data_IF_740848832863
#
_entry.id   IF_740848832863
#
_cell.length_a   1.000
_cell.length_b   1.000
_cell.length_c   1.000
_cell.angle_alpha   90.00
_cell.angle_beta   90.00
_cell.angle_gamma   90.00
#
_symmetry.space_group_name_H-M   'P 1'
#
loop_
_entity.id
_entity.type
_entity.pdbx_description
1 polymer ?
#
# COMPACT_ATOMS: atom_id res chain seq x y z
N UNK A 1 43.37 -44.29 -29.06
CA UNK A 1 42.97 -45.79 -27.85
C UNK A 1 42.02 -45.33 -27.07
N UNK A 2 41.25 -46.24 -26.74
CA UNK A 2 39.81 -46.19 -25.88
C UNK A 2 40.26 -46.25 -24.84
N UNK A 3 40.42 -45.48 -23.66
CA UNK A 3 40.80 -45.23 -22.07
C UNK A 3 39.95 -46.34 -21.43
N UNK A 4 41.02 -47.03 -20.88
CA UNK A 4 40.25 -48.33 -20.39
C UNK A 4 39.46 -47.66 -19.11
N UNK A 5 38.35 -47.78 -19.17
CA UNK A 5 37.21 -47.28 -17.52
C UNK A 5 37.47 -48.19 -16.40
N UNK A 6 37.42 -47.13 -15.74
CA UNK A 6 37.97 -48.05 -14.31
C UNK A 6 39.08 -48.20 -13.92
N UNK A 7 40.29 -47.66 -14.20
CA UNK A 7 41.48 -47.97 -13.29
C UNK A 7 41.20 -46.86 -12.19
N UNK A 8 41.85 -47.40 -10.97
CA UNK A 8 42.41 -46.91 -9.60
C UNK A 8 43.32 -45.62 -9.93
N UNK A 9 43.09 -44.50 -9.31
CA UNK A 9 44.24 -43.79 -9.45
C UNK A 9 45.24 -44.04 -8.19
N UNK A 10 46.53 -44.04 -7.91
CA UNK A 10 47.78 -44.35 -7.01
C UNK A 10 47.64 -43.43 -6.01
N UNK A 11 46.44 -42.65 -5.70
CA UNK A 11 46.30 -42.22 -4.22
C UNK A 11 44.81 -42.31 -3.72
N UNK A 12 44.99 -42.63 -2.11
CA UNK A 12 43.58 -42.75 -1.31
C UNK A 12 43.56 -41.57 -0.75
N UNK A 13 42.13 -40.88 -0.20
CA UNK A 13 42.04 -40.19 0.92
C UNK A 13 40.59 -40.88 1.49
N UNK A 14 41.50 -40.91 2.56
CA UNK A 14 40.90 -41.59 4.37
C UNK A 14 39.99 -43.21 3.88
N UNK A 15 41.05 -43.92 3.20
CA UNK A 15 40.41 -44.89 2.72
C UNK A 15 39.84 -45.65 1.83
N UNK A 16 39.56 -44.11 1.14
CA UNK A 16 38.59 -44.23 -0.39
C UNK A 16 39.83 -44.10 -1.63
N UNK A 17 39.11 -44.85 -2.45
CA UNK A 17 40.18 -45.18 -3.81
C UNK A 17 39.30 -43.98 -5.11
N UNK A 18 39.76 -43.63 -6.03
CA UNK A 18 38.84 -42.77 -7.02
C UNK A 18 39.23 -43.63 -8.09
N UNK A 19 38.42 -43.53 -9.20
CA UNK A 19 38.77 -44.20 -10.56
C UNK A 19 39.08 -42.99 -11.26
N UNK A 20 39.81 -43.18 -12.34
CA UNK A 20 40.61 -42.27 -13.35
C UNK A 20 39.18 -41.96 -14.23
N UNK A 21 37.94 -41.87 -14.57
CA UNK A 21 37.47 -41.67 -15.20
C UNK A 21 37.29 -40.63 -15.92
N UNK A 22 36.46 -40.05 -17.12
CA UNK A 22 37.00 -38.66 -17.92
C UNK A 22 35.35 -38.20 -17.09
N UNK A 23 34.89 -36.91 -17.17
CA UNK A 23 34.00 -36.45 -17.26
C UNK A 23 32.78 -37.09 -18.13
N UNK A 24 31.97 -37.21 -17.90
CA UNK A 24 30.62 -37.26 -18.89
C UNK A 24 30.38 -36.07 -19.94
N UNK A 25 30.32 -36.58 -21.25
CA UNK A 25 30.75 -35.29 -22.80
C UNK A 25 29.83 -34.09 -21.96
N UNK A 26 28.01 -34.67 -21.72
CA UNK A 26 27.21 -33.81 -21.47
C UNK A 26 27.08 -32.51 -20.21
N UNK A 27 28.50 -32.81 -19.71
CA UNK A 27 28.55 -32.33 -18.10
C UNK A 27 29.91 -30.92 -18.69
N UNK A 28 31.38 -31.43 -19.37
CA UNK A 28 32.04 -30.89 -20.21
C UNK A 28 31.22 -29.60 -21.08
N UNK A 29 30.29 -30.16 -22.12
CA UNK A 29 29.18 -29.13 -22.65
C UNK A 29 28.59 -28.28 -21.92
N UNK A 30 27.97 -28.89 -20.68
CA UNK A 30 27.44 -27.56 -20.11
C UNK A 30 28.24 -26.64 -19.36
N UNK A 31 29.28 -27.45 -18.70
CA UNK A 31 30.36 -26.36 -18.44
C UNK A 31 30.90 -24.96 -19.05
N UNK A 32 31.18 -25.45 -20.82
CA UNK A 32 31.46 -24.70 -21.71
C UNK A 32 30.33 -23.44 -22.26
N UNK A 33 29.02 -23.76 -22.17
CA UNK A 33 28.05 -23.41 -22.69
C UNK A 33 27.73 -22.21 -20.93
N UNK A 34 28.11 -22.50 -19.76
CA UNK A 34 27.70 -21.72 -19.13
C UNK A 34 29.16 -20.42 -18.84
N UNK A 35 30.06 -21.03 -19.32
CA UNK A 35 31.08 -19.96 -19.83
C UNK A 35 31.05 -19.07 -21.01
N UNK A 36 30.26 -19.35 -21.63
CA UNK A 36 30.21 -18.40 -22.84
C UNK A 36 28.66 -17.52 -22.61
N UNK A 37 27.71 -18.11 -21.97
CA UNK A 37 26.69 -17.88 -21.48
C UNK A 37 27.19 -16.22 -20.13
N UNK A 38 28.36 -16.48 -18.88
CA UNK A 38 28.83 -15.54 -18.50
C UNK A 38 29.70 -14.51 -19.33
N UNK A 39 30.58 -14.77 -20.30
CA UNK A 39 31.16 -13.82 -20.96
C UNK A 39 30.01 -13.07 -21.59
N UNK A 40 29.02 -13.51 -22.36
CA UNK A 40 28.05 -12.88 -23.11
C UNK A 40 27.13 -11.74 -21.96
N UNK A 41 26.59 -12.10 -20.97
CA UNK A 41 26.30 -11.56 -19.54
C UNK A 41 26.98 -10.27 -19.84
N UNK A 42 28.40 -10.89 -19.37
CA UNK A 42 29.31 -9.61 -19.07
C UNK A 42 29.50 -8.70 -19.72
N UNK A 43 29.66 -9.19 -20.72
CA UNK A 43 29.64 -7.73 -22.09
C UNK A 43 28.34 -6.88 -21.94
N UNK A 44 27.08 -7.59 -22.01
CA UNK A 44 25.88 -7.12 -22.16
C UNK A 44 25.78 -5.85 -21.47
N UNK A 45 25.79 -6.18 -19.96
CA UNK A 45 25.60 -5.65 -18.92
C UNK A 45 26.23 -4.76 -18.07
N UNK A 46 27.86 -5.05 -18.50
CA UNK A 46 28.56 -4.40 -17.90
C UNK A 46 29.78 -3.78 -18.69
N UNK A 47 29.52 -4.14 -19.83
CA UNK A 47 30.53 -3.82 -21.06
C UNK A 47 29.43 -2.51 -22.11
N UNK A 48 28.36 -3.22 -22.39
CA UNK A 48 27.73 -2.31 -23.64
C UNK A 48 26.78 -2.06 -23.05
N UNK A 49 26.33 -1.61 -21.39
CA UNK A 49 25.32 -1.88 -20.89
C UNK A 49 24.07 -1.51 -21.93
N UNK A 50 23.62 -2.26 -22.52
CA UNK A 50 22.86 -2.70 -23.34
C UNK A 50 21.33 -2.87 -22.60
N UNK A 51 21.28 -3.41 -21.54
CA UNK A 51 20.62 -3.91 -20.68
C UNK A 51 20.30 -3.24 -19.08
N UNK A 52 19.25 -2.39 -18.65
CA UNK A 52 19.39 -1.69 -17.71
C UNK A 52 20.00 -2.83 -16.27
N UNK A 53 20.47 -2.16 -15.41
CA UNK A 53 20.80 -3.24 -14.13
C UNK A 53 19.45 -3.34 -13.30
N UNK A 54 19.74 -4.28 -13.03
CA UNK A 54 18.31 -4.37 -11.68
C UNK A 54 18.00 -3.43 -10.66
N UNK A 55 19.25 -2.58 -10.39
CA UNK A 55 18.65 -1.56 -9.67
C UNK A 55 18.61 0.05 -10.62
N UNK A 56 18.57 -0.16 -11.79
CA UNK A 56 17.84 0.64 -12.57
C UNK A 56 16.77 0.20 -13.06
N UNK A 57 16.37 -1.02 -13.51
CA UNK A 57 14.91 -1.68 -13.63
C UNK A 57 14.02 -1.21 -12.40
N UNK A 58 14.53 -1.31 -10.94
CA UNK A 58 13.71 -1.10 -9.85
C UNK A 58 13.58 0.16 -9.83
N UNK A 59 14.39 1.60 -10.17
CA UNK A 59 13.93 2.92 -10.44
C UNK A 59 12.95 3.57 -11.07
N UNK A 60 13.03 2.66 -12.20
CA UNK A 60 12.43 3.05 -13.23
C UNK A 60 10.65 2.57 -13.15
N UNK A 61 10.67 0.98 -12.18
CA UNK A 61 9.45 0.33 -12.13
C UNK A 61 8.87 1.68 -10.61
N UNK A 62 9.59 2.13 -10.07
CA UNK A 62 9.17 2.81 -8.71
C UNK A 62 8.63 4.36 -9.22
N UNK A 63 9.47 4.52 -10.09
CA UNK A 63 9.33 5.93 -10.89
C UNK A 63 7.87 6.01 -11.67
N UNK A 64 7.52 5.24 -12.63
CA UNK A 64 6.58 4.42 -12.64
C UNK A 64 5.32 4.33 -11.90
N UNK A 65 5.61 3.69 -10.80
CA UNK A 65 4.43 3.27 -9.30
C UNK A 65 4.29 4.34 -8.90
N UNK A 66 4.86 5.46 -8.82
CA UNK A 66 4.60 6.55 -8.24
C UNK A 66 3.81 7.92 -9.15
N UNK A 67 4.36 7.65 -10.68
CA UNK A 67 3.17 8.22 -11.58
C UNK A 67 1.77 7.91 -11.40
N UNK A 68 1.92 6.95 -11.72
CA UNK A 68 0.63 5.83 -11.92
C UNK A 68 0.01 5.97 -10.51
N UNK A 69 0.02 6.38 -9.07
CA UNK A 69 -0.24 6.69 -7.91
C UNK A 69 -0.75 8.27 -7.93
N UNK A 70 0.37 9.00 -8.00
CA UNK A 70 -0.26 10.58 -8.48
C UNK A 70 -0.69 10.72 -9.40
N UNK A 71 -0.89 10.07 -10.39
CA UNK A 71 -2.57 10.17 -11.79
C UNK A 71 -3.29 9.64 -10.84
N UNK A 72 -3.64 8.39 -10.21
CA UNK A 72 -4.87 8.23 -9.62
C UNK A 72 -5.36 9.07 -8.66
N UNK A 73 -4.81 9.64 -7.42
CA UNK A 73 -4.73 10.37 -6.67
C UNK A 73 -5.52 11.65 -7.27
N UNK A 74 -4.68 12.47 -8.10
CA UNK A 74 -5.34 13.19 -9.02
C UNK A 74 -6.76 13.03 -9.92
N UNK A 75 -7.06 11.47 -10.62
CA UNK A 75 -8.22 11.63 -11.00
C UNK A 75 -9.28 11.04 -10.00
N UNK A 76 -8.67 10.73 -8.78
CA UNK A 76 -9.39 10.60 -7.64
C UNK A 76 -10.10 11.59 -7.22
N UNK A 77 -9.24 12.89 -6.99
CA UNK A 77 -9.69 14.39 -6.55
C UNK A 77 -10.10 14.82 -7.67
N UNK A 78 -10.09 14.67 -8.82
CA UNK A 78 -11.17 15.22 -9.48
C UNK A 78 -12.19 14.31 -9.79
N UNK A 79 -12.31 13.18 -9.82
CA UNK A 79 -13.53 12.53 -9.69
C UNK A 79 -14.83 12.89 -8.59
N UNK A 80 -14.05 13.23 -7.63
CA UNK A 80 -14.38 13.85 -6.06
C UNK A 80 -14.81 15.01 -6.26
N UNK A 81 -15.36 15.70 -7.15
CA UNK A 81 -15.99 16.70 -6.82
C UNK A 81 -17.23 16.00 -5.48
N UNK A 82 -16.57 16.54 -4.61
CA UNK A 82 -17.14 15.75 -3.24
C UNK A 82 -18.28 17.12 -2.99
N UNK A 83 -19.45 17.26 -3.76
CA UNK A 83 -20.11 18.09 -2.85
C UNK A 83 -20.96 17.32 -1.66
N UNK A 84 -21.11 18.73 -0.75
CA UNK A 84 -21.73 18.26 0.05
C UNK A 84 -22.80 17.51 0.07
N UNK A 85 -23.51 16.69 0.67
CA UNK A 85 -25.23 16.57 -0.28
C UNK A 85 -25.92 16.78 1.18
N UNK A 86 -26.97 17.75 1.18
CA UNK A 86 -27.71 18.44 2.01
C UNK A 86 -29.00 17.56 1.66
N UNK A 87 -29.38 16.72 0.58
CA UNK A 87 -30.11 15.79 -0.07
C UNK A 87 -30.70 14.70 1.52
N UNK A 88 -31.64 14.59 2.35
CA UNK A 88 -32.46 14.36 3.34
C UNK A 88 -32.23 12.33 3.15
N UNK A 89 -32.33 11.76 2.18
CA UNK A 89 -32.17 10.82 1.48
C UNK A 89 -30.65 10.30 1.77
N UNK A 90 -29.89 10.80 1.32
CA UNK A 90 -28.01 10.52 1.76
C UNK A 90 -27.58 10.86 2.95
N UNK A 91 -28.43 11.72 4.09
CA UNK A 91 -27.97 12.18 5.28
C UNK A 91 -28.30 11.08 6.11
N UNK A 92 -29.82 10.56 5.93
CA UNK A 92 -30.44 8.98 6.70
C UNK A 92 -29.49 8.34 6.63
N UNK A 93 -28.77 7.88 5.03
CA UNK A 93 -28.07 6.97 4.81
C UNK A 93 -26.82 6.98 5.11
N UNK A 94 -26.32 8.10 5.18
CA UNK A 94 -25.13 8.60 6.07
C UNK A 94 -25.45 8.25 7.69
N UNK A 95 -26.53 8.52 8.13
CA UNK A 95 -26.22 8.13 9.62
C UNK A 95 -26.45 6.87 9.81
N UNK A 96 -27.06 6.40 8.89
CA UNK A 96 -27.08 4.14 8.91
C UNK A 96 -25.85 4.22 9.49
N UNK A 97 -24.86 4.67 8.38
CA UNK A 97 -23.39 4.39 8.02
C UNK A 97 -22.67 4.49 9.31
N UNK A 98 -23.11 5.87 10.18
CA UNK A 98 -22.38 6.39 10.77
C UNK A 98 -22.89 5.34 12.39
N UNK A 99 -24.06 4.91 12.50
CA UNK A 99 -24.41 4.71 13.66
C UNK A 99 -24.19 2.55 13.64
N UNK A 100 -23.67 2.39 12.43
CA UNK A 100 -23.36 0.81 12.40
C UNK A 100 -21.46 0.94 12.52
N UNK A 101 -20.83 2.16 12.35
CA UNK A 101 -19.39 1.70 12.32
C UNK A 101 -18.67 2.81 12.72
N UNK A 102 -18.99 3.74 13.17
CA UNK A 102 -18.90 5.23 13.61
C UNK A 102 -18.75 5.38 15.49
N UNK A 103 -20.00 4.93 15.75
CA UNK A 103 -21.03 5.08 16.85
C UNK A 103 -20.37 4.74 17.99
N UNK A 104 -19.67 3.79 18.10
CA UNK A 104 -18.64 3.14 19.13
C UNK A 104 -17.46 3.78 19.67
N UNK A 105 -16.97 4.72 18.70
CA UNK A 105 -15.74 5.39 19.07
C UNK A 105 -15.81 7.21 19.25
N UNK A 106 -16.86 7.86 18.56
CA UNK A 106 -17.47 9.11 18.26
C UNK A 106 -18.77 9.57 18.86
N UNK A 107 -19.60 7.94 19.89
CA UNK A 107 -20.89 8.33 20.39
C UNK A 107 -21.98 8.64 19.39
N UNK A 108 -23.15 8.40 19.82
CA UNK A 108 -24.03 8.49 19.19
C UNK A 108 -24.74 9.61 18.52
N UNK A 109 -24.24 10.53 18.92
CA UNK A 109 -24.37 12.13 18.18
C UNK A 109 -22.72 12.85 17.99
N UNK A 110 -21.93 12.14 17.83
CA UNK A 110 -21.20 12.65 17.75
C UNK A 110 -20.01 13.43 18.68
N UNK A 111 -20.80 13.14 19.67
CA UNK A 111 -19.99 13.82 21.12
C UNK A 111 -19.04 13.80 21.54
N UNK A 112 -18.45 12.42 20.92
CA UNK A 112 -16.66 12.08 20.99
C UNK A 112 -16.71 11.00 22.53
N UNK A 113 -15.96 10.32 22.37
CA UNK A 113 -15.07 9.04 23.53
C UNK A 113 -13.90 8.79 23.20
N UNK A 114 -13.57 7.82 22.61
CA UNK A 114 -12.62 7.27 22.15
C UNK A 114 -11.85 8.19 21.08
N UNK A 115 -12.59 8.14 20.08
CA UNK A 115 -12.69 8.90 19.33
C UNK A 115 -12.62 10.86 19.47
N UNK A 116 -12.53 11.65 18.93
CA UNK A 116 -12.78 13.51 18.97
C UNK A 116 -14.06 13.24 18.98
N UNK A 117 -14.63 14.78 19.63
CA UNK A 117 -16.07 15.54 19.21
C UNK A 117 -15.73 15.92 17.68
N UNK A 118 -17.12 15.32 17.71
CA UNK A 118 -17.10 15.96 15.80
C UNK A 118 -18.28 16.92 15.68
N UNK A 119 -18.94 17.73 16.43
CA UNK A 119 -19.90 18.59 16.69
C UNK A 119 -19.19 20.04 17.18
N UNK A 120 -17.84 20.38 17.63
CA UNK A 120 -17.08 21.31 17.76
C UNK A 120 -16.43 22.18 16.55
N UNK A 121 -16.08 23.29 17.03
CA UNK A 121 -15.53 23.73 15.81
C UNK A 121 -13.79 23.55 15.63
N UNK A 122 -13.64 22.44 16.20
CA UNK A 122 -12.22 22.12 16.59
C UNK A 122 -12.07 21.24 15.94
N UNK A 123 -10.54 20.99 14.98
CA UNK A 123 -10.51 19.91 14.06
C UNK A 123 -9.00 19.63 13.67
N UNK A 124 -8.74 17.96 13.53
CA UNK A 124 -7.43 17.58 13.62
C UNK A 124 -6.79 17.25 12.51
N UNK A 125 -7.64 17.23 11.65
CA UNK A 125 -7.52 16.78 9.87
C UNK A 125 -8.04 17.92 9.42
N UNK A 126 -8.71 19.21 9.11
CA UNK A 126 -9.21 20.25 8.49
C UNK A 126 -11.11 19.41 8.40
N UNK A 127 -11.63 20.50 8.04
CA UNK A 127 -13.32 20.65 8.34
C UNK A 127 -13.67 20.57 6.95
N UNK A 128 -13.02 20.41 5.37
CA UNK A 128 -13.65 20.30 4.24
C UNK A 128 -13.93 19.11 4.59
N UNK A 129 -15.15 18.82 3.61
CA UNK A 129 -15.77 17.56 2.81
C UNK A 129 -14.97 16.87 2.62
N UNK A 130 -13.61 16.76 1.73
CA UNK A 130 -12.47 16.52 1.26
C UNK A 130 -11.85 15.69 2.26
N UNK A 131 -11.63 16.58 3.89
CA UNK A 131 -10.59 15.92 4.66
C UNK A 131 -11.67 14.65 5.56
N UNK A 132 -12.87 14.92 5.41
CA UNK A 132 -13.90 14.28 6.30
C UNK A 132 -13.38 13.00 5.22
N UNK A 133 -13.60 12.78 3.87
CA UNK A 133 -13.52 11.34 3.53
C UNK A 133 -12.50 11.17 3.54
N UNK A 134 -11.26 12.13 3.18
CA UNK A 134 -9.55 11.27 2.91
C UNK A 134 -9.44 10.67 4.77
N UNK A 135 -9.84 10.93 5.86
CA UNK A 135 -9.75 10.83 7.02
C UNK A 135 -10.22 9.40 7.00
N UNK A 136 -12.05 9.30 6.61
CA UNK A 136 -12.65 7.83 6.53
C UNK A 136 -12.09 6.93 5.35
N UNK A 137 -11.67 6.95 4.69
CA UNK A 137 -10.93 6.44 3.66
C UNK A 137 -9.72 5.56 3.93
N UNK A 138 -8.50 6.68 4.61
CA UNK A 138 -7.25 6.01 4.81
C UNK A 138 -7.27 5.53 6.15
N UNK A 139 -7.88 5.90 7.19
CA UNK A 139 -8.16 5.68 8.65
C UNK A 139 -6.82 7.10 9.29
N UNK A 140 -6.21 6.86 10.97
CA UNK A 140 -5.61 7.56 11.21
C UNK A 140 -5.18 6.21 12.30
N UNK A 141 -4.22 5.22 11.72
CA UNK A 141 -3.84 4.30 12.01
C UNK A 141 -3.41 4.51 13.93
N UNK A 142 -2.39 4.97 13.60
CA UNK A 142 -1.58 5.64 15.10
C UNK A 142 -2.67 6.20 15.98
N UNK A 143 -3.87 6.38 16.10
CA UNK A 143 -4.64 6.74 17.00
C UNK A 143 -5.74 6.00 17.21
N UNK A 144 -5.44 4.97 16.26
CA UNK A 144 -6.86 3.90 16.46
C UNK A 144 -7.76 3.84 14.99
N UNK A 145 -8.11 4.88 14.61
CA UNK A 145 -9.09 5.02 13.56
C UNK A 145 -8.65 4.09 12.15
N UNK A 146 -9.14 3.01 12.13
CA UNK A 146 -9.28 2.00 11.12
C UNK A 146 -9.34 2.48 9.46
N UNK A 147 -8.66 2.52 8.62
CA UNK A 147 -9.25 2.60 6.68
C UNK A 147 -10.34 2.05 7.01
N UNK A 148 -11.43 2.62 6.06
CA UNK A 148 -12.72 2.18 5.94
C UNK A 148 -12.91 1.77 4.12
N UNK A 149 -11.83 2.20 3.28
CA UNK A 149 -12.15 1.81 2.20
C UNK A 149 -12.44 0.90 1.32
N UNK A 150 -11.94 -0.76 2.11
CA UNK A 150 -12.19 -1.84 2.05
C UNK A 150 -13.54 -2.25 2.27
N UNK A 151 -14.33 -1.55 3.15
CA UNK A 151 -15.16 -1.59 3.99
C UNK A 151 -16.60 -0.78 3.26
N UNK A 152 -16.62 -0.36 3.58
CA UNK A 152 -17.85 1.29 2.62
C UNK A 152 -17.35 1.33 0.96
N UNK A 153 -18.64 1.65 0.49
CA UNK A 153 -18.37 2.08 -0.78
C UNK A 153 -18.13 3.54 -1.22
N UNK A 154 -17.33 4.09 -1.95
CA UNK A 154 -16.96 5.68 -2.14
C UNK A 154 -18.18 6.21 -1.94
N UNK A 155 -19.86 5.48 -2.59
CA UNK A 155 -21.21 6.97 -2.13
C UNK A 155 -21.42 6.57 -0.70
N UNK A 156 -20.87 5.49 0.02
CA UNK A 156 -21.17 5.60 1.54
C UNK A 156 -20.10 6.38 2.32
N UNK A 157 -19.19 6.65 1.91
CA UNK A 157 -18.02 7.42 2.54
C UNK A 157 -18.28 8.57 2.45
N UNK A 158 -18.60 8.91 1.11
CA UNK A 158 -19.41 10.37 0.97
C UNK A 158 -20.72 10.94 1.80
N UNK A 159 -21.69 9.76 1.71
CA UNK A 159 -22.64 9.83 2.50
C UNK A 159 -22.33 10.46 3.85
N UNK A 160 -22.03 9.29 4.58
CA UNK A 160 -21.40 9.22 6.07
C UNK A 160 -20.69 10.49 6.68
N UNK A 161 -19.54 11.13 5.59
CA UNK A 161 -18.91 12.33 5.79
C UNK A 161 -19.76 13.81 5.84
N UNK A 162 -20.87 13.56 4.46
CA UNK A 162 -21.83 14.60 4.67
C UNK A 162 -23.09 14.40 5.97
N UNK A 163 -22.76 13.46 6.73
CA UNK A 163 -23.71 13.12 8.20
C UNK A 163 -22.63 13.81 8.93
N UNK A 164 -22.02 13.67 8.82
CA UNK A 164 -20.62 14.15 10.36
C UNK A 164 -20.60 15.67 10.07
N UNK A 165 -19.99 16.19 8.86
CA UNK A 165 -20.94 17.62 8.10
C UNK A 165 -21.54 18.27 8.86
N UNK A 166 -22.84 17.72 9.08
CA UNK A 166 -24.34 18.30 9.23
C UNK A 166 -24.31 18.11 10.67
N UNK A 167 -23.57 17.38 11.40
CA UNK A 167 -23.60 17.49 12.96
C UNK A 167 -22.55 18.82 13.73
N UNK A 168 -22.21 19.56 12.59
CA UNK A 168 -21.46 20.55 13.05
C UNK A 168 -22.12 21.77 13.77
N UNK A 169 -21.75 22.41 15.27
CA UNK A 169 -22.50 23.05 15.11
C UNK A 169 -23.90 22.42 16.83
N UNK A 170 -23.82 21.31 16.63
CA UNK A 170 -25.18 20.96 17.34
C UNK A 170 -23.85 20.65 18.72
N UNK A 171 -24.91 20.67 19.61
CA UNK A 171 -24.90 20.40 21.50
C UNK A 171 -25.36 19.40 22.16
N UNK A 172 -24.70 17.97 21.73
CA UNK A 172 -24.78 16.99 22.47
C UNK A 172 -24.49 17.19 23.80
N UNK A 173 -25.15 16.87 24.65
CA UNK A 173 -25.24 16.39 26.12
C UNK A 173 -23.40 15.57 26.26
N UNK A 174 -22.51 15.95 27.24
CA UNK A 174 -21.21 15.53 27.50
C UNK A 174 -20.48 15.39 26.57
N UNK A 175 -20.43 16.00 25.34
CA UNK A 175 -19.61 16.32 24.85
C UNK A 175 -17.96 16.60 25.34
N UNK A 176 -17.21 15.59 24.38
CA UNK A 176 -15.87 15.73 24.68
C UNK A 176 -15.02 16.92 24.92
N UNK A 177 -14.14 17.29 25.48
CA UNK A 177 -13.58 18.21 25.22
C UNK A 177 -12.94 18.72 23.83
N UNK A 178 -12.75 19.70 23.41
CA UNK A 178 -12.03 19.95 22.14
C UNK A 178 -10.85 19.95 21.90
N UNK A 179 -10.66 19.12 20.73
CA UNK A 179 -9.19 18.34 19.95
C UNK A 179 -9.06 19.01 19.11
N UNK A 180 -7.77 19.57 18.86
CA UNK A 180 -7.22 20.08 17.14
C UNK A 180 -6.79 21.96 17.09
N UNK A 181 -7.35 22.00 16.21
CA UNK A 181 -6.79 23.63 15.50
C UNK A 181 -8.52 24.13 15.83
N UNK A 182 -8.61 25.35 15.79
CA UNK A 182 -10.15 26.02 15.45
C UNK A 182 -9.94 26.69 14.16
N UNK A 183 -11.16 26.40 13.41
CA UNK A 183 -10.79 26.58 12.14
C UNK A 183 -12.60 26.90 11.62
N UNK A 184 -12.34 28.20 11.47
CA UNK A 184 -14.03 28.99 11.35
C UNK A 184 -14.68 28.35 10.42
N UNK A 185 -16.00 27.96 10.57
CA UNK A 185 -16.86 27.43 9.38
C UNK A 185 -17.04 27.90 8.12
N UNK A 186 -16.79 27.73 7.25
CA UNK A 186 -16.72 28.14 5.56
C UNK A 186 -18.32 28.44 4.94
#
# INVERSE_FOLDING_TARGET
>A
MAKKHDELLDHEYDGIKEYDNDLPPWWIYLFYLTIVFGVIYLLNYHVFKTAPSQDEEYRMEMAQAEKAKAAHEAAEANSLVVAFSTDDEDLQAGKAVFDANCLACHGANGEGGVGPNLTDEYYLHGNKIEDYVKVITYGVPEKGMIPWEKSLSKKQILQVSSYIQSLYGSKPANAKEPQGELIAAQ
#
